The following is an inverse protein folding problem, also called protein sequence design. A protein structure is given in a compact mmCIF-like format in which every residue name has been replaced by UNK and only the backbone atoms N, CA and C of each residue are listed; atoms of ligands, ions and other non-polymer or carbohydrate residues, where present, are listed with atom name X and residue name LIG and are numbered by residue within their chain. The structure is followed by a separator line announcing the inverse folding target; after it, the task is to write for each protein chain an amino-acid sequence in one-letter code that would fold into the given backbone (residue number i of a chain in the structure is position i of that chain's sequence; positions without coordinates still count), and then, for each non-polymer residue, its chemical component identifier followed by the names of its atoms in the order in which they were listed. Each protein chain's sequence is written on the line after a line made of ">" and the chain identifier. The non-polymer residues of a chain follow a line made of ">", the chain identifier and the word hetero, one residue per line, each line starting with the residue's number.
data_IF_102882763284
#
_entry.id   IF_102882763284
#
_cell.length_a   1.000
_cell.length_b   1.000
_cell.length_c   1.000
_cell.angle_alpha   90.00
_cell.angle_beta   90.00
_cell.angle_gamma   90.00
#
_symmetry.space_group_name_H-M   'P 1'
#
loop_
_entity.id
_entity.type
_entity.pdbx_description
1 polymer ?
#
# COMPACT_ATOMS: atom_id res chain seq x y z
N UNK A 1 19.64 11.21 30.53
CA UNK A 1 20.20 9.70 30.24
C UNK A 1 19.52 9.33 29.22
N UNK A 2 19.74 7.65 29.41
CA UNK A 2 19.70 7.29 27.69
C UNK A 2 18.68 6.62 26.87
N UNK A 3 18.07 6.57 26.36
CA UNK A 3 17.51 6.30 24.88
C UNK A 3 17.94 6.36 23.87
N UNK A 4 18.61 6.22 22.72
CA UNK A 4 18.98 5.01 21.71
C UNK A 4 18.58 4.45 20.49
N UNK A 5 18.95 5.02 20.00
CA UNK A 5 19.01 4.89 18.10
C UNK A 5 18.09 4.65 17.36
N UNK A 6 17.23 4.85 17.55
CA UNK A 6 15.48 4.92 16.50
C UNK A 6 15.64 6.65 16.15
N UNK A 7 15.90 6.62 14.68
CA UNK A 7 15.50 8.30 13.91
C UNK A 7 14.33 8.69 14.24
N UNK A 8 13.70 9.24 15.21
CA UNK A 8 12.06 9.89 14.63
C UNK A 8 12.53 11.23 14.80
N UNK A 9 13.11 11.22 13.31
CA UNK A 9 13.35 13.12 12.71
C UNK A 9 11.69 13.69 12.28
N UNK A 10 11.55 14.50 13.59
CA UNK A 10 11.39 16.08 13.49
C UNK A 10 9.47 16.25 12.47
N UNK A 11 8.57 16.42 14.12
CA UNK A 11 7.29 16.97 13.66
C UNK A 11 7.09 17.97 13.40
N UNK A 12 6.66 18.19 12.22
CA UNK A 12 5.51 19.80 11.91
C UNK A 12 4.41 19.39 11.37
N UNK A 13 2.97 19.57 12.12
CA UNK A 13 1.98 20.28 12.15
C UNK A 13 1.61 20.45 13.35
N UNK A 14 1.02 21.39 14.19
CA UNK A 14 0.08 21.79 14.87
C UNK A 14 0.25 20.96 16.21
N UNK A 15 1.09 20.76 17.33
CA UNK A 15 0.45 20.92 18.77
C UNK A 15 -0.15 19.93 19.58
N UNK A 16 -0.60 18.80 18.63
CA UNK A 16 -1.08 18.10 19.09
C UNK A 16 -1.67 16.57 18.78
N UNK A 17 -0.87 16.11 18.01
CA UNK A 17 -1.42 14.88 17.09
C UNK A 17 -0.06 13.96 17.32
N UNK A 18 -0.06 13.01 17.64
CA UNK A 18 1.15 11.96 17.98
C UNK A 18 1.12 11.30 16.04
N UNK A 19 1.81 12.21 15.16
CA UNK A 19 2.11 11.70 13.69
C UNK A 19 3.58 11.10 14.09
N UNK A 20 3.47 9.68 13.59
CA UNK A 20 4.67 9.17 13.17
C UNK A 20 5.21 9.24 11.95
N UNK A 21 6.23 9.70 11.93
CA UNK A 21 7.25 9.47 10.51
C UNK A 21 8.04 8.29 10.08
N UNK A 22 7.79 7.47 9.59
CA UNK A 22 8.36 6.37 9.48
C UNK A 22 9.58 6.38 8.04
N UNK A 23 11.33 6.02 8.29
CA UNK A 23 11.74 6.45 6.88
C UNK A 23 11.75 4.93 6.47
N UNK A 24 10.87 4.57 5.48
CA UNK A 24 11.09 3.26 4.51
C UNK A 24 12.01 3.20 3.50
N UNK A 25 12.69 2.35 3.66
CA UNK A 25 13.79 1.56 2.30
C UNK A 25 13.29 0.59 1.67
N UNK A 26 13.64 0.97 0.48
CA UNK A 26 12.81 -0.22 -0.99
C UNK A 26 14.28 0.19 -1.43
N UNK A 27 14.59 -1.19 -1.75
CA UNK A 27 15.56 -1.81 -3.45
C UNK A 27 15.20 -1.03 -4.82
N UNK A 28 15.93 -0.35 -5.13
CA UNK A 28 15.71 0.11 -6.51
C UNK A 28 15.70 -1.40 -7.62
N UNK A 29 15.16 -1.26 -8.83
CA UNK A 29 15.56 -2.63 -9.74
C UNK A 29 13.88 -3.34 -9.47
N UNK A 30 13.61 -4.22 -10.65
CA UNK A 30 12.51 -4.78 -11.14
C UNK A 30 12.26 -5.83 -10.17
N UNK A 31 11.02 -6.82 -10.47
CA UNK A 31 10.84 -8.01 -9.84
C UNK A 31 11.23 -9.27 -10.45
N UNK A 32 12.26 -10.14 -9.30
CA UNK A 32 12.70 -11.53 -10.25
C UNK A 32 11.38 -12.30 -9.35
N UNK A 33 10.99 -13.72 -10.25
CA UNK A 33 10.17 -14.20 -9.55
C UNK A 33 10.93 -15.60 -8.35
N UNK A 34 10.69 -15.60 -7.48
CA UNK A 34 11.35 -16.69 -6.78
C UNK A 34 11.11 -18.28 -7.06
N UNK A 35 12.24 -18.71 -7.71
CA UNK A 35 12.19 -19.77 -8.42
C UNK A 35 12.98 -20.76 -8.02
N UNK A 36 13.64 -21.83 -7.79
CA UNK A 36 14.49 -22.57 -7.55
C UNK A 36 15.47 -22.66 -9.00
N UNK A 37 16.80 -22.23 -9.19
CA UNK A 37 17.93 -22.04 -9.86
C UNK A 37 17.27 -21.01 -11.25
N UNK A 38 16.19 -20.96 -11.01
CA UNK A 38 15.73 -19.77 -12.59
C UNK A 38 15.07 -20.72 -13.48
N UNK A 39 14.43 -22.14 -13.05
CA UNK A 39 14.13 -23.23 -13.72
C UNK A 39 12.36 -22.83 -13.74
N UNK A 40 11.12 -22.84 -14.98
CA UNK A 40 9.84 -22.64 -15.30
C UNK A 40 9.91 -23.67 -15.80
N UNK A 41 8.89 -24.48 -15.34
CA UNK A 41 8.01 -25.55 -16.07
C UNK A 41 6.68 -24.99 -16.45
N UNK A 42 6.21 -25.54 -17.83
CA UNK A 42 4.91 -25.22 -18.67
C UNK A 42 5.07 -24.34 -19.81
N UNK A 43 4.46 -23.96 -20.21
CA UNK A 43 4.46 -23.28 -21.18
C UNK A 43 5.03 -22.14 -21.67
N UNK A 44 5.66 -21.59 -22.78
CA UNK A 44 7.11 -20.85 -22.55
C UNK A 44 6.83 -19.11 -22.55
N UNK A 45 5.57 -18.82 -21.62
CA UNK A 45 5.02 -17.32 -21.06
C UNK A 45 5.73 -16.94 -20.59
N UNK A 46 5.84 -17.36 -19.55
CA UNK A 46 6.03 -17.86 -17.93
C UNK A 46 7.60 -17.54 -18.06
N UNK A 47 7.78 -16.20 -17.77
CA UNK A 47 9.69 -16.00 -17.64
C UNK A 47 9.86 -15.77 -15.81
N UNK A 48 11.29 -15.60 -15.98
CA UNK A 48 11.56 -15.47 -14.64
C UNK A 48 12.04 -13.89 -14.43
N UNK A 49 13.08 -13.38 -15.29
CA UNK A 49 13.69 -12.03 -15.08
C UNK A 49 12.80 -11.11 -15.55
N UNK A 50 13.11 -9.99 -16.05
CA UNK A 50 12.11 -8.71 -16.67
C UNK A 50 11.05 -8.44 -15.82
N UNK A 51 10.28 -9.12 -14.98
CA UNK A 51 9.18 -8.50 -14.30
C UNK A 51 8.92 -7.73 -13.27
N UNK A 52 8.20 -6.92 -13.78
CA UNK A 52 7.49 -5.97 -13.14
C UNK A 52 6.64 -5.64 -11.97
N UNK A 53 7.18 -5.47 -10.67
CA UNK A 53 6.11 -5.57 -9.54
C UNK A 53 4.61 -5.21 -10.12
N UNK A 54 3.43 -5.13 -9.58
CA UNK A 54 2.23 -4.93 -9.82
C UNK A 54 2.08 -3.73 -9.10
N UNK A 55 2.55 -3.79 -7.79
CA UNK A 55 1.93 -2.15 -6.63
C UNK A 55 3.19 -1.28 -7.06
N UNK A 56 3.42 -0.44 -6.52
CA UNK A 56 4.20 0.71 -6.66
C UNK A 56 5.46 0.47 -5.54
N UNK A 57 6.74 1.04 -5.62
CA UNK A 57 7.44 0.97 -4.41
C UNK A 57 7.31 2.00 -3.39
N UNK A 58 5.81 2.42 -3.44
CA UNK A 58 5.61 3.65 -2.22
C UNK A 58 4.04 3.10 -1.61
N UNK A 59 3.41 1.80 -2.03
CA UNK A 59 2.60 0.92 -1.82
C UNK A 59 3.33 0.16 -0.60
N UNK A 60 4.37 -0.67 -1.24
CA UNK A 60 5.33 -1.58 -0.56
C UNK A 60 6.13 -0.96 0.62
N UNK A 61 6.28 0.50 0.69
CA UNK A 61 6.59 0.69 2.09
C UNK A 61 5.61 1.12 2.74
N UNK A 62 4.71 1.83 2.39
CA UNK A 62 3.34 1.45 3.55
C UNK A 62 3.09 0.72 4.15
N UNK A 63 3.53 -0.65 3.16
CA UNK A 63 3.16 -2.04 3.96
C UNK A 63 4.35 -2.41 4.81
N UNK A 64 5.36 -1.88 4.68
CA UNK A 64 6.78 -2.09 5.48
C UNK A 64 6.36 -1.19 6.97
N UNK A 65 6.30 -0.49 7.06
CA UNK A 65 6.18 0.90 7.92
C UNK A 65 4.58 0.42 8.96
N UNK A 66 3.69 -0.70 8.16
CA UNK A 66 3.03 -0.90 9.16
C UNK A 66 3.44 -2.14 9.77
N UNK A 67 4.28 -2.95 9.40
CA UNK A 67 4.48 -4.54 9.85
C UNK A 67 6.07 -4.24 10.55
N UNK A 68 6.85 -2.78 10.47
CA UNK A 68 8.38 -2.72 11.24
C UNK A 68 8.69 -1.71 11.46
N UNK A 69 9.73 -1.12 12.48
CA UNK A 69 10.05 0.37 12.47
C UNK A 69 11.67 0.68 12.12
N UNK A 70 12.03 0.95 11.17
CA UNK A 70 12.93 1.40 10.78
C UNK A 70 13.80 1.30 9.52
N UNK A 71 15.11 2.77 9.76
CA UNK A 71 15.36 3.14 8.76
C UNK A 71 17.11 4.00 9.05
N UNK A 72 17.67 3.81 7.76
CA UNK A 72 19.20 4.14 7.87
C UNK A 72 19.46 4.91 6.37
N UNK A 73 20.37 5.81 6.03
CA UNK A 73 20.12 6.06 4.49
C UNK A 73 21.26 5.98 3.26
N UNK A 74 21.09 5.36 2.12
CA UNK A 74 22.50 4.82 1.63
C UNK A 74 21.46 4.66 0.23
N UNK A 75 22.57 5.31 -1.26
CA UNK A 75 22.15 5.13 -2.37
C UNK A 75 21.62 3.55 -3.28
N UNK A 76 22.07 2.97 -2.46
CA UNK A 76 20.89 1.46 -3.32
C UNK A 76 19.04 1.81 -3.05
N UNK A 77 18.81 2.28 -2.32
CA UNK A 77 17.57 2.59 -1.89
C UNK A 77 17.11 3.67 -2.18
N UNK A 78 15.13 3.66 -2.39
CA UNK A 78 14.27 4.55 -2.45
C UNK A 78 13.84 4.84 -0.94
N UNK A 79 13.60 6.48 -0.15
CA UNK A 79 13.42 6.29 0.96
C UNK A 79 12.37 7.37 0.66
N UNK A 80 10.92 6.51 1.49
CA UNK A 80 9.66 6.90 1.65
C UNK A 80 9.29 7.33 3.30
N UNK A 81 8.99 8.54 3.18
CA UNK A 81 8.04 8.87 4.45
C UNK A 81 6.63 8.41 4.61
N UNK A 82 6.75 8.03 5.60
CA UNK A 82 5.21 7.27 5.56
C UNK A 82 4.47 8.13 6.98
N UNK A 83 3.41 8.86 6.81
CA UNK A 83 2.36 9.49 8.05
C UNK A 83 1.70 8.05 8.44
N UNK A 84 2.02 7.75 10.28
CA UNK A 84 1.31 7.04 11.00
C UNK A 84 0.15 7.67 12.08
N UNK A 85 -0.74 7.23 12.33
CA UNK A 85 -1.22 8.31 13.37
C UNK A 85 -1.42 7.14 14.43
N UNK A 86 -1.69 7.27 15.93
CA UNK A 86 -1.75 6.64 16.89
C UNK A 86 -3.37 6.96 17.00
N UNK A 87 -3.54 5.25 17.21
CA UNK A 87 -5.13 5.06 17.46
C UNK A 87 -5.39 5.40 18.72
N UNK A 88 -4.63 4.85 20.04
CA UNK A 88 -4.84 5.61 21.55
C UNK A 88 -4.74 6.74 22.19
N UNK A 89 -4.73 7.88 21.11
CA UNK A 89 -4.11 9.12 21.31
C UNK A 89 -5.53 9.93 21.73
N UNK A 90 -5.77 10.40 22.88
CA UNK A 90 -7.28 11.01 22.59
C UNK A 90 -7.16 12.17 22.14
N UNK A 91 -6.22 13.04 21.79
CA UNK A 91 -6.32 14.42 20.89
C UNK A 91 -6.84 14.30 19.35
N UNK A 92 -6.07 12.74 19.03
CA UNK A 92 -7.11 12.61 17.50
C UNK A 92 -8.04 11.65 17.15
N UNK A 93 -8.90 11.43 18.62
CA UNK A 93 -10.00 10.51 18.42
C UNK A 93 -11.24 11.65 18.69
N UNK A 94 -10.59 12.25 19.42
CA UNK A 94 -11.69 13.81 19.51
C UNK A 94 -11.62 14.57 18.67
N UNK A 95 -10.36 14.82 17.88
CA UNK A 95 -10.71 15.40 16.30
C UNK A 95 -11.94 15.19 14.70
N UNK A 96 -12.98 15.67 14.66
CA UNK A 96 -13.95 15.72 13.95
C UNK A 96 -13.58 15.17 13.36
N UNK A 97 -12.29 15.83 12.74
CA UNK A 97 -11.88 15.78 11.15
C UNK A 97 -11.25 14.38 10.36
N UNK A 98 -10.28 13.88 11.25
CA UNK A 98 -9.06 12.58 11.57
C UNK A 98 -10.29 11.40 12.07
N UNK A 99 -11.03 11.04 13.16
CA UNK A 99 -11.27 10.20 14.05
C UNK A 99 -12.05 9.49 12.95
N UNK A 100 -12.44 9.64 12.27
CA UNK A 100 -12.90 8.31 10.70
C UNK A 100 -11.90 7.40 10.90
N UNK A 101 -10.65 7.46 11.11
CA UNK A 101 -9.81 6.94 10.65
C UNK A 101 -9.64 5.69 12.11
N UNK A 102 -10.06 5.94 13.62
CA UNK A 102 -10.02 4.83 14.30
C UNK A 102 -11.49 3.86 13.89
N UNK A 103 -12.11 3.69 13.35
CA UNK A 103 -13.28 3.14 13.20
C UNK A 103 -13.01 1.21 12.73
N UNK A 104 -13.01 0.67 13.05
CA UNK A 104 -12.37 -0.88 12.84
C UNK A 104 -12.35 -1.15 11.19
N UNK A 105 -13.47 -0.55 10.82
CA UNK A 105 -13.42 -0.51 8.88
C UNK A 105 -12.24 0.16 8.67
N UNK A 106 -11.18 0.81 8.90
CA UNK A 106 -10.28 1.43 8.86
C UNK A 106 -8.74 1.04 8.83
N UNK A 107 -8.54 -0.35 9.81
CA UNK A 107 -7.69 -0.83 10.00
C UNK A 107 -7.09 -1.52 8.63
N UNK A 108 -5.61 -1.45 8.72
CA UNK A 108 -4.76 -1.92 7.86
C UNK A 108 -4.87 -1.04 6.22
N UNK A 109 -5.07 0.09 5.86
CA UNK A 109 -5.45 0.76 4.71
C UNK A 109 -4.44 0.29 3.59
N UNK A 110 -3.50 0.86 4.09
CA UNK A 110 -1.81 0.20 3.07
C UNK A 110 -2.32 -1.37 2.71
N UNK A 111 -2.01 -2.65 3.23
CA UNK A 111 -2.19 -3.64 3.29
C UNK A 111 -3.74 -3.85 1.99
N UNK A 112 -4.84 -3.11 2.16
CA UNK A 112 -6.05 -3.36 1.17
C UNK A 112 -5.91 -2.60 -0.21
N UNK A 113 -4.80 -1.60 0.11
CA UNK A 113 -4.56 -0.81 -0.77
C UNK A 113 -5.29 0.62 -1.01
N UNK A 114 -5.96 1.42 -0.37
CA UNK A 114 -6.97 1.97 0.14
C UNK A 114 -6.34 3.41 0.50
N UNK A 115 -4.98 3.37 0.48
CA UNK A 115 -3.82 4.53 0.66
C UNK A 115 -4.15 5.03 -0.83
N UNK A 116 -3.32 6.80 -0.69
CA UNK A 116 -2.99 7.21 -2.13
C UNK A 116 -1.94 6.49 -3.26
N UNK A 117 -1.12 6.19 -2.87
CA UNK A 117 -0.27 4.98 -3.64
C UNK A 117 -0.87 3.88 -3.99
N UNK A 118 -1.68 3.05 -2.96
CA UNK A 118 -3.12 2.28 -3.16
C UNK A 118 -3.87 2.25 -4.15
N UNK A 119 -4.21 3.26 -4.23
CA UNK A 119 -5.52 3.42 -5.17
C UNK A 119 -4.84 3.97 -6.57
N UNK A 120 -3.19 4.08 -6.62
CA UNK A 120 -2.85 4.74 -7.93
C UNK A 120 -2.82 3.57 -8.52
N UNK A 121 -1.69 2.46 -7.69
CA UNK A 121 -1.94 1.28 -8.53
C UNK A 121 -3.31 0.41 -8.93
N UNK A 122 -4.27 1.07 -8.64
CA UNK A 122 -5.66 -0.21 -8.62
C UNK A 122 -6.24 0.67 -9.85
N UNK A 123 -5.39 1.49 -10.47
CA UNK A 123 -5.87 2.30 -11.37
C UNK A 123 -7.35 3.48 -11.05
N UNK A 124 -7.52 3.64 -9.96
CA UNK A 124 -8.59 4.22 -9.74
C UNK A 124 -8.41 5.80 -9.16
N UNK A 125 -7.62 6.66 -9.53
CA UNK A 125 -7.76 7.59 -9.41
C UNK A 125 -8.02 8.18 -10.86
N UNK A 126 -8.06 7.61 -12.24
CA UNK A 126 -8.89 8.30 -13.49
C UNK A 126 -10.45 7.60 -13.47
N UNK A 127 -11.05 8.14 -13.80
CA UNK A 127 -12.37 8.06 -14.07
C UNK A 127 -13.11 7.71 -15.85
N UNK A 128 -14.45 7.77 -16.34
CA UNK A 128 -14.45 7.52 -17.22
C UNK A 128 -14.20 6.28 -18.46
N UNK A 129 -13.95 6.09 -19.61
CA UNK A 129 -13.69 5.03 -20.41
C UNK A 129 -12.56 4.36 -20.79
N UNK A 130 -12.09 4.36 -19.77
CA UNK A 130 -10.51 3.97 -19.84
C UNK A 130 -10.51 3.55 -18.26
N UNK A 131 -11.60 3.62 -17.78
CA UNK A 131 -11.15 3.05 -16.14
C UNK A 131 -12.53 1.91 -15.72
N UNK A 132 -13.28 2.08 -17.05
CA UNK A 132 -14.73 0.88 -16.76
C UNK A 132 -14.28 -0.34 -15.67
N UNK A 133 -12.83 -1.23 -16.34
CA UNK A 133 -12.71 -2.37 -16.10
C UNK A 133 -12.35 -2.21 -14.43
N UNK A 134 -11.91 -0.78 -14.15
CA UNK A 134 -11.45 -0.68 -12.91
C UNK A 134 -11.99 -0.55 -11.39
N UNK A 135 -13.03 -0.62 -11.77
CA UNK A 135 -14.18 -0.23 -10.58
C UNK A 135 -15.39 -1.15 -10.44
N UNK A 136 -15.92 -1.52 -9.38
CA UNK A 136 -15.30 -1.17 -8.01
C UNK A 136 -14.02 -1.53 -7.49
N UNK A 137 -13.30 -2.91 -8.43
CA UNK A 137 -12.17 -3.67 -8.45
C UNK A 137 -12.55 -4.63 -9.44
N UNK A 138 -11.20 -4.96 -9.95
CA UNK A 138 -11.22 -5.38 -11.47
C UNK A 138 -11.15 -7.09 -11.12
N UNK A 139 -11.13 -7.74 -10.29
CA UNK A 139 -12.20 -8.79 -9.95
C UNK A 139 -13.45 -8.74 -9.68
N UNK A 140 -14.26 -8.01 -9.17
CA UNK A 140 -15.25 -7.60 -8.64
C UNK A 140 -15.72 -7.45 -10.27
N UNK A 141 -15.43 -6.49 -11.34
CA UNK A 141 -16.22 -6.41 -12.59
C UNK A 141 -15.77 -7.76 -13.48
N UNK A 142 -14.46 -8.21 -13.29
CA UNK A 142 -14.49 -9.60 -14.18
C UNK A 142 -15.51 -10.39 -13.81
N UNK A 143 -15.89 -10.66 -12.62
CA UNK A 143 -17.25 -11.87 -11.14
C UNK A 143 -18.36 -11.26 -12.58
N UNK A 144 -19.03 -9.71 -12.11
CA UNK A 144 -19.93 -9.55 -13.08
C UNK A 144 -20.40 -9.65 -14.18
N UNK A 145 -19.15 -9.46 -15.37
CA UNK A 145 -19.35 -9.86 -16.20
C UNK A 145 -19.57 -11.32 -17.36
N UNK A 146 -18.64 -11.85 -16.19
CA UNK A 146 -18.51 -13.86 -16.38
C UNK A 146 -19.50 -14.54 -15.73
N UNK A 147 -20.32 -13.88 -15.13
CA UNK A 147 -21.30 -14.53 -13.93
C UNK A 147 -22.71 -14.81 -14.78
N UNK A 148 -22.72 -16.13 -15.09
CA UNK A 148 -24.14 -16.30 -15.88
C UNK A 148 -25.65 -16.12 -15.35
N UNK A 149 -26.27 -15.05 -15.65
CA UNK A 149 -27.41 -14.48 -15.21
C UNK A 149 -28.40 -15.27 -15.92
N UNK A 150 -29.18 -16.67 -14.75
CA UNK A 150 -30.35 -17.36 -14.97
C UNK A 150 -31.28 -16.93 -14.23
N UNK A 151 -32.75 -16.24 -15.47
CA UNK A 151 -33.90 -15.52 -14.71
C UNK A 151 -34.66 -16.44 -14.82
N UNK A 152 -35.23 -16.17 -13.37
CA UNK A 152 -36.41 -17.13 -12.94
C UNK A 152 -37.45 -17.19 -14.17
N UNK A 153 -37.70 -16.07 -14.49
CA UNK A 153 -38.64 -15.98 -16.29
C UNK A 153 -38.06 -15.09 -17.20
N UNK A 154 -37.83 -15.44 -18.42
CA UNK A 154 -37.19 -14.80 -19.57
C UNK A 154 -38.05 -12.93 -19.71
#
# INVERSE_FOLDING_TARGET
>A
MYFGRYGILRVRYARSVCIYTISERIGRGGCRRPVPKGIVYGKPKTKVSQLKFQRNKRSVAEERAGRKLGGLKDSTYKYFEVILVDASHNVVRNDPRINWIFIPVHNHRELRGLTSAGKKYRGLRGRGHLHTKARPSRRATWKRNNTLSLRRYC
#
